data_IF_830597377453
#
_entry.id   IF_830597377453
#
_cell.length_a   1.000
_cell.length_b   1.000
_cell.length_c   1.000
_cell.angle_alpha   90.00
_cell.angle_beta   90.00
_cell.angle_gamma   90.00
#
_symmetry.space_group_name_H-M   'P 1'
#
loop_
_entity.id
_entity.type
_entity.pdbx_description
1 polymer ?
#
# COMPACT_ATOMS: atom_id res chain seq x y z
N UNK A 1 -10.60 31.25 -0.38
CA UNK A 1 -11.65 30.56 -0.35
C UNK A 1 -12.13 29.59 -1.44
N UNK A 2 -12.22 28.39 -1.88
CA UNK A 2 -12.67 28.21 -3.13
C UNK A 2 -14.22 28.20 -2.76
N UNK A 3 -15.46 28.92 -3.27
CA UNK A 3 -16.41 28.66 -3.38
C UNK A 3 -17.14 27.17 -3.86
N UNK A 4 -17.70 26.84 -3.22
CA UNK A 4 -18.53 25.12 -3.37
C UNK A 4 -19.32 25.12 -4.41
N UNK A 5 -19.20 24.11 -5.30
CA UNK A 5 -19.93 24.15 -6.57
C UNK A 5 -20.75 22.78 -6.31
N UNK A 6 -21.89 23.82 -6.28
CA UNK A 6 -23.10 22.64 -5.74
C UNK A 6 -23.44 21.84 -4.31
N UNK A 7 -23.64 20.70 -4.41
CA UNK A 7 -23.58 19.53 -3.27
C UNK A 7 -21.97 19.39 -3.22
N UNK A 8 -20.98 19.69 -3.54
CA UNK A 8 -19.63 18.98 -3.45
C UNK A 8 -19.03 19.10 -2.37
N UNK A 9 -18.40 18.71 -1.48
CA UNK A 9 -17.45 19.07 -0.24
C UNK A 9 -16.19 19.65 -0.83
N UNK A 10 -15.90 20.91 -1.18
CA UNK A 10 -14.25 21.56 -1.52
C UNK A 10 -13.73 21.37 -0.59
N UNK A 11 -12.59 20.42 -0.28
CA UNK A 11 -11.16 20.90 0.86
C UNK A 11 -10.22 21.57 -0.09
N UNK A 12 -9.64 22.66 0.80
CA UNK A 12 -8.52 23.14 0.30
C UNK A 12 -7.24 22.87 1.41
N UNK A 13 -6.35 22.17 0.94
CA UNK A 13 -5.19 21.40 1.43
C UNK A 13 -4.08 22.72 0.87
N UNK A 14 -3.37 23.04 2.40
CA UNK A 14 -1.68 23.64 2.18
C UNK A 14 -0.91 22.43 2.50
N UNK A 15 -0.26 22.91 1.28
CA UNK A 15 1.31 21.45 1.08
C UNK A 15 2.31 22.21 0.61
N UNK A 16 2.52 23.31 0.79
CA UNK A 16 4.06 24.42 1.38
C UNK A 16 4.55 24.42 0.21
N UNK A 17 5.04 23.16 -0.10
CA UNK A 17 5.71 23.46 -1.72
C UNK A 17 4.69 22.63 -3.19
N UNK A 18 5.36 23.00 -4.16
CA UNK A 18 4.86 22.44 -5.09
C UNK A 18 5.38 21.03 -5.65
N UNK A 19 4.80 19.57 -5.28
CA UNK A 19 5.26 18.31 -5.56
C UNK A 19 5.95 18.02 -6.48
N UNK A 20 6.74 17.45 -6.39
CA UNK A 20 7.95 17.25 -7.68
C UNK A 20 7.10 15.86 -8.15
N UNK A 21 6.77 15.52 -7.61
CA UNK A 21 6.42 13.54 -8.08
C UNK A 21 4.47 13.27 -7.66
N UNK A 22 3.75 12.70 -8.19
CA UNK A 22 2.28 12.31 -7.72
C UNK A 22 2.53 10.72 -8.05
N UNK A 23 3.89 10.21 -8.13
CA UNK A 23 4.17 8.73 -8.20
C UNK A 23 4.18 8.17 -6.64
N UNK A 24 3.86 7.37 -6.08
CA UNK A 24 3.93 6.77 -5.10
C UNK A 24 5.55 6.07 -4.43
N UNK A 25 5.74 5.72 -5.15
CA UNK A 25 7.22 4.80 -4.81
C UNK A 25 8.33 6.00 -4.65
N UNK A 26 8.29 7.09 -5.39
CA UNK A 26 9.19 7.86 -5.38
C UNK A 26 8.97 9.61 -4.83
N UNK A 27 7.36 9.68 -3.68
CA UNK A 27 7.79 10.46 -3.06
C UNK A 27 7.58 10.91 -1.28
N UNK A 28 8.69 11.21 -1.43
CA UNK A 28 9.60 11.59 -0.48
C UNK A 28 9.38 12.79 0.70
N UNK A 29 8.68 13.74 -0.46
CA UNK A 29 8.66 15.18 0.86
C UNK A 29 6.60 15.00 1.65
N UNK A 30 7.10 15.91 2.60
CA UNK A 30 5.41 15.53 2.77
C UNK A 30 4.41 16.25 2.71
N UNK A 31 4.82 17.19 1.38
CA UNK A 31 3.38 17.66 0.51
C UNK A 31 3.19 16.46 -0.33
N UNK A 32 3.96 15.82 -1.52
CA UNK A 32 3.39 14.76 -1.52
C UNK A 32 2.98 13.52 -1.61
N UNK A 33 3.30 13.46 0.14
CA UNK A 33 2.83 12.17 0.69
C UNK A 33 1.23 12.95 1.10
N UNK A 34 0.99 14.17 1.58
CA UNK A 34 -0.45 14.66 1.88
C UNK A 34 -1.21 14.34 0.59
N UNK A 35 -0.86 15.04 -0.23
CA UNK A 35 -1.48 14.51 -1.78
C UNK A 35 -1.89 12.96 -2.11
N UNK A 36 -0.87 12.26 -2.13
CA UNK A 36 -1.19 10.97 -2.50
C UNK A 36 -2.06 10.31 -1.50
N UNK A 37 -1.94 10.28 -0.13
CA UNK A 37 -3.44 10.28 0.97
C UNK A 37 -4.59 10.63 0.89
N UNK A 38 -4.81 11.47 -0.61
CA UNK A 38 -5.92 12.08 -0.58
C UNK A 38 -6.76 11.52 -2.13
N UNK A 39 -5.87 11.10 -2.82
CA UNK A 39 -5.77 10.26 -4.05
C UNK A 39 -6.12 8.81 -4.39
N UNK A 40 -5.63 8.06 -3.36
CA UNK A 40 -4.90 6.69 -3.25
C UNK A 40 -5.02 6.14 -1.81
N UNK A 41 -5.69 4.80 -1.74
CA UNK A 41 -6.41 4.16 -0.85
C UNK A 41 -5.36 2.79 -0.60
N UNK A 42 -4.80 2.75 0.33
CA UNK A 42 -4.25 1.50 1.33
C UNK A 42 -4.89 0.64 1.87
N UNK A 43 -4.07 -0.57 1.93
CA UNK A 43 -4.65 -1.65 2.21
C UNK A 43 -5.20 -1.43 3.71
N UNK A 44 -4.42 -0.74 4.48
CA UNK A 44 -4.50 -0.47 5.72
C UNK A 44 -4.19 0.98 5.73
N UNK A 45 -5.16 1.99 6.28
CA UNK A 45 -5.14 3.18 7.19
C UNK A 45 -4.72 3.57 8.77
N UNK A 46 -3.64 4.35 9.26
CA UNK A 46 -4.17 4.82 10.53
C UNK A 46 -4.95 5.34 11.09
N UNK A 47 -5.53 5.59 12.37
CA UNK A 47 -6.55 5.87 12.80
C UNK A 47 -6.16 6.02 14.50
N UNK A 48 -6.32 6.80 15.21
CA UNK A 48 -5.96 7.18 16.97
C UNK A 48 -7.11 6.49 17.14
N UNK A 49 -7.20 5.13 18.72
CA UNK A 49 -7.71 4.59 19.04
C UNK A 49 -8.50 5.68 20.41
N UNK A 50 -9.37 5.03 20.99
CA UNK A 50 -10.29 5.65 22.01
C UNK A 50 -9.14 6.30 23.45
N UNK A 51 -7.90 5.28 23.33
CA UNK A 51 -6.50 6.36 24.34
C UNK A 51 -5.75 7.30 23.40
N UNK A 52 -5.79 7.63 21.85
CA UNK A 52 -5.29 8.56 21.60
C UNK A 52 -3.91 7.15 21.02
N UNK A 53 -4.13 6.36 20.32
CA UNK A 53 -3.05 5.55 19.93
C UNK A 53 -3.02 5.54 18.89
N UNK A 54 -1.72 5.58 17.87
CA UNK A 54 -2.16 4.91 16.60
C UNK A 54 -2.26 4.08 16.43
N UNK A 55 -3.29 3.37 15.69
CA UNK A 55 -3.31 2.31 15.28
C UNK A 55 -3.52 1.83 13.78
N UNK A 56 -3.55 0.47 13.20
CA UNK A 56 -3.72 0.51 11.73
C UNK A 56 -4.95 -0.29 11.71
N UNK A 57 -6.18 0.79 10.88
CA UNK A 57 -7.49 0.14 10.82
C UNK A 57 -7.62 -0.75 9.22
N UNK A 58 -8.42 -0.85 8.70
CA UNK A 58 -9.06 -1.36 7.10
C UNK A 58 -9.22 0.00 6.77
N UNK A 59 -8.36 0.03 5.21
CA UNK A 59 -8.71 0.92 4.30
C UNK A 59 -8.87 -0.04 3.04
N UNK A 60 -8.69 0.12 2.36
CA UNK A 60 -9.04 -1.19 1.17
C UNK A 60 -9.33 -2.56 1.38
N UNK A 61 -8.53 -2.69 2.58
CA UNK A 61 -9.34 -4.48 2.72
C UNK A 61 -10.06 -4.19 3.49
N UNK A 62 -11.04 -5.07 3.84
CA UNK A 62 -12.15 -5.16 4.56
C UNK A 62 -11.94 -6.29 5.87
N UNK A 63 -11.69 -6.99 5.38
CA UNK A 63 -10.68 -7.80 6.79
C UNK A 63 -9.01 -8.26 6.21
N UNK A 64 -8.65 -8.96 6.98
CA UNK A 64 -6.95 -9.17 6.91
C UNK A 64 -7.45 -10.80 7.66
N UNK A 65 -6.95 -12.30 7.06
CA UNK A 65 -6.84 -13.16 7.83
C UNK A 65 -5.33 -13.25 8.12
N UNK A 66 -4.83 -13.98 9.18
CA UNK A 66 -3.14 -13.99 9.21
C UNK A 66 -2.77 -15.72 9.66
N UNK A 67 -1.93 -16.05 9.06
CA UNK A 67 -1.78 -17.88 8.84
C UNK A 67 -0.19 -17.21 9.64
N UNK A 68 0.60 -18.03 10.45
CA UNK A 68 1.65 -18.62 11.01
C UNK A 68 1.69 -19.99 9.84
N UNK A 69 2.81 -20.49 9.53
CA UNK A 69 3.29 -21.69 8.38
C UNK A 69 3.93 -22.69 9.25
N UNK A 70 4.03 -23.97 9.03
CA UNK A 70 4.93 -24.58 9.68
C UNK A 70 6.65 -24.49 9.68
N UNK A 71 7.15 -23.55 8.29
CA UNK A 71 8.44 -23.17 7.75
C UNK A 71 8.86 -22.06 9.24
N UNK A 72 8.09 -21.17 9.68
CA UNK A 72 7.78 -20.10 10.44
C UNK A 72 7.58 -18.77 9.22
N UNK A 73 7.24 -18.98 8.21
CA UNK A 73 6.43 -18.07 7.60
C UNK A 73 5.76 -17.84 7.88
N UNK A 74 5.11 -16.24 7.62
CA UNK A 74 3.51 -15.77 7.69
C UNK A 74 2.59 -15.37 6.61
N UNK A 75 1.38 -16.05 6.20
CA UNK A 75 0.70 -15.25 5.14
C UNK A 75 -0.47 -14.41 5.95
N UNK A 76 -0.86 -13.41 4.96
CA UNK A 76 -1.69 -12.20 5.29
C UNK A 76 -2.46 -12.47 4.04
N UNK A 77 -3.84 -13.01 4.20
CA UNK A 77 -4.77 -12.73 3.07
C UNK A 77 -6.28 -11.68 3.82
N UNK A 78 -5.69 -10.33 1.93
CA UNK A 78 -6.56 -9.26 2.39
C UNK A 78 -7.35 -9.81 1.53
N UNK A 79 -8.80 -9.34 1.93
CA UNK A 79 -9.85 -9.43 1.18
C UNK A 79 -10.10 -7.77 1.06
N UNK A 80 -10.41 -7.44 -0.21
CA UNK A 80 -10.70 -5.74 -0.81
C UNK A 80 -12.06 -5.94 -0.45
N UNK A 81 -12.25 -4.38 0.13
CA UNK A 81 -14.00 -4.23 -0.22
C UNK A 81 -14.49 -3.77 -1.56
N UNK A 82 -13.69 -3.64 -2.47
CA UNK A 82 -14.34 -3.27 -3.48
C UNK A 82 -14.23 -1.62 -3.45
N UNK A 83 -13.63 -0.69 -4.53
CA UNK A 83 -13.09 0.54 -4.41
C UNK A 83 -13.58 0.73 -6.36
N UNK A 84 -13.37 2.10 -6.68
CA UNK A 84 -13.68 2.30 -7.78
C UNK A 84 -11.98 3.24 -8.51
N UNK A 85 -11.35 2.94 -9.78
CA UNK A 85 -10.54 4.49 -9.88
C UNK A 85 -11.16 5.81 -10.42
N UNK A 86 -10.83 6.82 -10.33
CA UNK A 86 -11.59 8.06 -10.55
C UNK A 86 -12.25 8.05 -12.17
N UNK A 87 -11.49 6.56 -13.05
CA UNK A 87 -12.32 6.51 -14.60
C UNK A 87 -13.00 5.54 -14.76
N UNK A 88 -13.86 4.86 -12.95
CA UNK A 88 -14.92 4.29 -13.17
C UNK A 88 -14.76 2.52 -12.80
N UNK A 89 -13.18 2.08 -13.01
CA UNK A 89 -12.59 0.41 -13.16
C UNK A 89 -12.23 0.63 -11.84
N UNK A 90 -12.70 -0.77 -11.65
CA UNK A 90 -12.65 -1.24 -10.17
C UNK A 90 -11.17 -1.73 -10.01
N UNK A 91 -10.68 -1.27 -8.38
CA UNK A 91 -9.71 -1.08 -8.30
C UNK A 91 -9.44 -2.92 -7.49
N UNK A 92 -8.41 -3.84 -8.07
CA UNK A 92 -8.35 -5.17 -8.12
C UNK A 92 -6.96 -5.55 -6.84
N UNK A 93 -6.97 -6.66 -6.77
CA UNK A 93 -5.37 -7.03 -5.89
C UNK A 93 -4.43 -7.09 -7.08
N UNK A 94 -4.61 -7.04 -8.36
CA UNK A 94 -4.05 -7.24 -9.34
C UNK A 94 -3.08 -5.73 -9.13
N UNK A 95 -3.72 -4.82 -8.86
CA UNK A 95 -3.25 -3.32 -8.86
C UNK A 95 -1.93 -3.47 -7.52
N UNK A 96 -2.32 -3.76 -6.16
CA UNK A 96 -1.79 -3.62 -5.23
C UNK A 96 -0.74 -4.91 -6.01
N UNK A 97 -0.40 -6.15 -6.27
CA UNK A 97 0.71 -6.52 -6.74
C UNK A 97 1.47 -6.35 -7.44
N UNK A 98 0.71 -5.98 -8.73
CA UNK A 98 1.61 -4.68 -9.30
C UNK A 98 2.50 -3.84 -9.38
N UNK A 99 1.76 -2.49 -7.93
CA UNK A 99 2.30 -1.70 -7.00
C UNK A 99 3.94 -2.06 -6.42
N UNK A 100 3.35 -3.66 -5.70
CA UNK A 100 4.80 -3.92 -4.98
C UNK A 100 5.66 -4.40 -5.88
N UNK A 101 5.34 -5.18 -6.60
CA UNK A 101 6.02 -5.58 -7.66
C UNK A 101 7.31 -4.76 -8.04
N UNK A 102 6.77 -3.24 -8.75
CA UNK A 102 6.80 -2.50 -9.35
C UNK A 102 8.15 -1.74 -8.14
N UNK A 103 7.64 -1.72 -6.70
CA UNK A 103 8.09 -1.31 -5.81
C UNK A 103 9.70 -1.73 -5.51
N UNK A 104 9.88 -3.17 -5.15
CA UNK A 104 10.85 -4.16 -5.23
C UNK A 104 11.64 -3.91 -6.40
N UNK A 105 11.39 -3.58 -7.89
CA UNK A 105 12.31 -3.80 -9.19
C UNK A 105 13.33 -2.59 -8.83
N UNK A 106 14.58 -3.63 -9.00
CA UNK A 106 15.55 -2.82 -9.21
C UNK A 106 16.16 -1.94 -9.74
N UNK A 107 15.04 -2.23 -10.88
CA UNK A 107 14.92 -0.51 -12.38
C UNK A 107 14.37 0.72 -11.54
N UNK A 108 13.64 0.96 -10.27
CA UNK A 108 12.96 1.90 -10.29
C UNK A 108 13.77 2.72 -8.94
N UNK A 109 14.87 2.34 -8.88
CA UNK A 109 15.58 3.01 -7.92
C UNK A 109 15.12 3.60 -6.53
N UNK A 110 13.60 3.36 -6.11
CA UNK A 110 12.80 3.40 -5.00
C UNK A 110 13.78 3.51 -3.68
N UNK A 111 13.67 4.58 -2.50
CA UNK A 111 14.43 4.20 -1.53
C UNK A 111 13.28 3.42 -0.41
N UNK A 112 12.27 3.69 -0.98
CA UNK A 112 11.23 2.34 -0.25
C UNK A 112 11.44 1.44 -0.50
N UNK A 113 11.96 0.89 -1.21
CA UNK A 113 12.44 -0.80 -1.86
C UNK A 113 12.58 -1.40 -0.97
N UNK A 114 13.17 -1.07 0.40
CA UNK A 114 13.63 -2.23 1.18
C UNK A 114 12.27 -2.30 2.45
N UNK A 115 11.28 -2.17 2.82
CA UNK A 115 9.80 -1.83 3.07
C UNK A 115 9.59 -3.38 2.67
N UNK A 116 9.91 -4.19 1.54
CA UNK A 116 9.32 -5.38 0.89
C UNK A 116 10.53 -6.10 1.44
N UNK A 117 11.56 -6.27 2.02
CA UNK A 117 12.47 -6.95 2.23
C UNK A 117 12.21 -7.80 3.01
N UNK A 118 11.23 -7.79 3.59
CA UNK A 118 10.87 -9.17 5.01
C UNK A 118 9.45 -9.50 3.98
N UNK A 119 9.26 -9.31 3.32
CA UNK A 119 8.04 -10.25 2.23
C UNK A 119 9.07 -11.56 1.33
N UNK A 120 8.76 -12.62 1.20
CA UNK A 120 9.44 -13.95 1.16
C UNK A 120 9.39 -13.94 -0.51
N UNK A 121 10.68 -14.47 -1.07
CA UNK A 121 11.21 -13.88 -2.36
C UNK A 121 11.69 -12.67 -2.55
N UNK A 122 11.97 -12.00 -2.02
CA UNK A 122 12.55 -10.09 -2.25
C UNK A 122 13.94 -10.41 -2.37
N UNK A 123 14.68 -11.10 -1.63
CA UNK A 123 16.14 -10.79 -2.78
C UNK A 123 16.51 -11.63 -3.87
N UNK A 124 15.58 -12.57 -3.82
CA UNK A 124 15.45 -13.34 -5.36
C UNK A 124 15.40 -12.85 -6.69
N UNK A 125 13.88 -12.11 -5.86
CA UNK A 125 13.12 -11.66 -6.83
C UNK A 125 14.05 -10.15 -7.45
N UNK A 126 14.81 -9.48 -6.88
CA UNK A 126 15.47 -8.10 -7.47
C UNK A 126 17.11 -8.90 -7.60
N UNK A 127 17.62 -9.98 -7.05
CA UNK A 127 18.89 -10.71 -7.61
C UNK A 127 18.52 -11.11 -9.34
N UNK A 128 17.82 -11.79 -9.73
CA UNK A 128 16.86 -12.55 -10.86
C UNK A 128 16.55 -11.08 -11.86
N UNK A 129 15.74 -10.17 -11.36
CA UNK A 129 14.80 -9.20 -11.96
C UNK A 129 13.88 -9.88 -12.09
N UNK A 130 13.29 -10.93 -11.63
CA UNK A 130 11.66 -11.76 -11.85
C UNK A 130 10.63 -11.16 -10.63
N UNK A 131 10.58 -10.15 -10.81
CA UNK A 131 9.58 -9.53 -9.45
C UNK A 131 7.97 -11.02 -9.46
N UNK A 132 7.79 -11.36 -10.42
CA UNK A 132 7.46 -12.60 -10.03
C UNK A 132 7.02 -13.44 -8.61
N UNK A 133 8.60 -13.58 -8.61
CA UNK A 133 8.83 -14.32 -7.16
C UNK A 133 9.01 -13.87 -6.10
N UNK A 134 8.20 -12.42 -5.98
CA UNK A 134 7.80 -11.78 -4.72
C UNK A 134 7.10 -12.61 -4.20
N UNK A 135 6.46 -12.78 -3.16
CA UNK A 135 5.55 -13.69 -2.29
C UNK A 135 4.40 -12.81 -2.22
N UNK A 136 3.90 -12.07 -3.32
CA UNK A 136 2.81 -11.26 -3.13
C UNK A 136 1.85 -11.78 -4.06
N UNK A 137 0.62 -11.96 -4.37
CA UNK A 137 -0.20 -12.73 -4.85
C UNK A 137 -1.43 -12.31 -5.53
N UNK A 138 -2.19 -12.25 -6.60
CA UNK A 138 -3.97 -12.20 -6.49
C UNK A 138 -4.49 -13.36 -6.71
N UNK A 139 -5.03 -14.03 -5.79
CA UNK A 139 -5.79 -15.28 -6.12
C UNK A 139 -6.87 -15.10 -6.29
N UNK A 140 -7.47 -13.53 -6.79
CA UNK A 140 -8.68 -13.67 -7.45
C UNK A 140 -8.78 -11.85 -7.18
N UNK A 141 -9.39 -11.59 -8.07
CA UNK A 141 -9.63 -9.80 -8.23
C UNK A 141 -9.90 -9.39 -6.88
N UNK A 142 -10.71 -9.98 -5.87
CA UNK A 142 -10.32 -9.21 -4.36
C UNK A 142 -9.86 -9.78 -3.61
N UNK A 143 -8.93 -10.65 -3.73
CA UNK A 143 -7.94 -11.25 -2.66
C UNK A 143 -6.50 -10.95 -3.00
N UNK A 144 -6.19 -10.26 -2.37
CA UNK A 144 -4.54 -10.34 -2.37
C UNK A 144 -3.80 -11.15 -1.38
N UNK A 145 -3.07 -11.75 -1.54
CA UNK A 145 -2.07 -13.18 -0.45
C UNK A 145 -0.52 -12.23 -0.60
N UNK A 146 0.29 -12.18 0.71
CA UNK A 146 0.95 -11.81 0.82
C UNK A 146 2.02 -12.68 1.58
N UNK A 147 2.79 -13.56 1.78
CA UNK A 147 3.67 -14.36 2.55
C UNK A 147 5.33 -13.73 2.78
N UNK A 148 4.98 -13.09 4.15
CA UNK A 148 6.34 -12.21 4.96
C UNK A 148 7.56 -13.93 5.10
N UNK A 149 8.60 -13.60 4.86
CA UNK A 149 9.93 -14.53 6.05
C UNK A 149 9.79 -14.40 7.32
N UNK A 150 9.10 -14.13 7.93
CA UNK A 150 9.20 -14.09 9.17
C UNK A 150 7.66 -13.44 10.40
N UNK A 151 7.92 -13.51 10.94
CA UNK A 151 6.79 -12.58 11.97
C UNK A 151 7.06 -11.28 12.50
N UNK A 152 6.40 -10.48 11.35
CA UNK A 152 6.71 -8.68 12.11
C UNK A 152 5.27 -7.76 12.33
N UNK A 153 5.17 -7.70 13.88
CA UNK A 153 4.03 -7.30 14.43
C UNK A 153 3.92 -5.33 13.59
N UNK A 154 4.91 -4.96 13.39
CA UNK A 154 4.67 -3.49 12.37
C UNK A 154 4.09 -3.99 11.36
N UNK A 155 3.95 -5.05 9.99
CA UNK A 155 4.10 -5.15 9.03
C UNK A 155 2.39 -4.56 8.69
N UNK A 156 1.27 -4.56 9.25
CA UNK A 156 0.02 -4.19 9.16
C UNK A 156 0.35 -2.30 8.97
N UNK A 157 0.88 -1.72 10.15
CA UNK A 157 1.27 -0.16 10.57
C UNK A 157 2.09 0.53 10.11
N UNK A 158 3.39 -0.29 9.00
CA UNK A 158 3.90 0.38 8.58
C UNK A 158 4.57 0.20 7.02
N UNK A 159 3.81 -1.13 6.48
CA UNK A 159 4.13 -1.52 5.59
C UNK A 159 2.43 -0.83 4.54
N UNK A 160 1.91 -1.58 5.16
CA UNK A 160 0.22 -1.76 4.57
C UNK A 160 -0.58 -0.25 5.03
N UNK A 161 0.64 1.05 5.47
CA UNK A 161 -0.59 2.01 5.38
C UNK A 161 0.93 3.18 4.69
N UNK A 162 1.86 2.53 4.01
CA UNK A 162 2.98 3.34 3.82
C UNK A 162 2.30 3.56 2.38
N UNK A 163 2.83 5.24 1.66
CA UNK A 163 2.04 5.27 0.62
C UNK A 163 2.95 4.80 -0.49
N UNK A 164 4.07 4.37 -0.69
CA UNK A 164 5.00 3.39 -1.31
C UNK A 164 4.33 2.36 -1.91
N UNK A 165 3.67 1.70 -0.95
CA UNK A 165 2.89 0.51 -1.27
C UNK A 165 1.58 0.75 -1.79
N UNK A 166 0.87 1.91 -2.20
CA UNK A 166 -0.19 2.44 -2.45
C UNK A 166 -0.36 1.54 -4.09
N UNK A 167 -1.84 1.14 -4.57
CA UNK A 167 -1.59 0.72 -5.98
C UNK A 167 -2.23 1.47 -7.10
#
# INVERSE_FOLDING_TARGET
QAEPVGDQLALAVCIGETPATYDPIYAEEPGEQTILNHLYENLMRLEQDENGQTVAVNGAARSVDVKENADGTVTYTFRLRGGKWSDGVEVKAGDFVYAWQRLAAPATGSAYAPLLSIVSGYDAARASGDMSQLAVTAKNSTTLVVTLNGQYDWFLREVCTSIATMP
#
